data_IF_693093105000
#
_entry.id   IF_693093105000
#
_cell.length_a   1.000
_cell.length_b   1.000
_cell.length_c   1.000
_cell.angle_alpha   90.00
_cell.angle_beta   90.00
_cell.angle_gamma   90.00
#
_symmetry.space_group_name_H-M   'P 1'
#
loop_
_entity.id
_entity.type
_entity.pdbx_description
1 polymer ?
#
# COMPACT_ATOMS: atom_id res chain seq x y z
N UNK A 1 15.52 -24.04 5.43
CA UNK A 1 15.95 -23.51 3.88
C UNK A 1 16.16 -21.84 4.31
N UNK A 2 17.12 -21.68 4.56
CA UNK A 2 17.65 -20.05 4.77
C UNK A 2 17.50 -19.37 3.43
N UNK A 3 16.37 -18.48 2.49
CA UNK A 3 16.51 -17.66 1.46
C UNK A 3 17.36 -16.87 1.49
N UNK A 4 18.53 -17.01 0.87
CA UNK A 4 20.14 -16.23 0.78
C UNK A 4 18.77 -14.94 -0.04
N UNK A 5 19.09 -13.39 0.51
CA UNK A 5 18.32 -13.07 0.21
C UNK A 5 19.95 -11.70 -0.71
N UNK A 6 20.01 -12.29 -1.76
CA UNK A 6 21.03 -11.32 -2.79
C UNK A 6 20.48 -10.32 -3.00
N UNK A 7 20.56 -8.83 -2.52
CA UNK A 7 19.72 -7.77 -3.31
C UNK A 7 19.99 -7.29 -4.77
N UNK A 8 19.46 -7.89 -5.81
CA UNK A 8 19.77 -7.69 -7.17
C UNK A 8 19.03 -6.16 -7.15
N UNK A 9 19.86 -4.96 -7.03
CA UNK A 9 19.76 -3.79 -7.20
C UNK A 9 18.82 -3.29 -5.73
N UNK A 10 19.30 -2.61 -4.63
CA UNK A 10 17.99 -1.95 -3.72
C UNK A 10 17.49 -0.49 -4.36
N UNK A 11 16.42 -0.70 -5.24
CA UNK A 11 15.71 0.26 -6.20
C UNK A 11 14.86 1.21 -4.93
N UNK A 12 15.66 2.03 -4.82
CA UNK A 12 14.62 3.43 -3.94
C UNK A 12 13.24 3.52 -5.21
N UNK A 13 12.12 3.69 -4.40
CA UNK A 13 11.23 3.81 -5.16
C UNK A 13 10.68 5.49 -4.81
N UNK A 14 10.22 6.13 -5.65
CA UNK A 14 9.82 7.63 -5.98
C UNK A 14 8.87 7.34 -4.00
N UNK A 15 8.03 6.49 -3.76
CA UNK A 15 7.43 6.46 -2.48
C UNK A 15 8.96 6.63 -1.30
N UNK A 16 9.89 5.44 -1.26
CA UNK A 16 10.86 5.53 -0.57
C UNK A 16 11.11 7.07 0.25
N UNK A 17 11.46 7.89 -0.69
CA UNK A 17 11.71 9.30 -0.80
C UNK A 17 10.60 10.36 0.03
N UNK A 18 9.71 9.88 -0.43
CA UNK A 18 8.57 10.76 0.01
C UNK A 18 8.52 10.75 1.68
N UNK A 19 8.69 8.93 1.62
CA UNK A 19 8.20 8.70 3.35
C UNK A 19 9.84 9.26 4.01
N UNK A 20 11.00 9.29 3.55
CA UNK A 20 12.38 9.98 3.99
C UNK A 20 12.13 11.50 4.14
N UNK A 21 11.60 11.79 3.12
CA UNK A 21 11.07 13.60 3.37
C UNK A 21 10.23 13.91 4.37
N UNK A 22 8.86 12.81 4.64
CA UNK A 22 7.87 13.19 6.06
C UNK A 22 8.72 12.80 6.97
N UNK A 23 9.50 12.26 6.86
CA UNK A 23 10.35 11.56 8.50
C UNK A 23 11.15 12.80 9.05
N UNK A 24 12.05 13.31 7.92
CA UNK A 24 12.98 14.17 8.43
C UNK A 24 11.68 16.07 8.89
N UNK A 25 10.76 15.81 7.99
CA UNK A 25 9.85 16.87 8.78
C UNK A 25 9.14 16.60 9.24
N UNK A 26 9.01 15.59 9.83
CA UNK A 26 8.18 15.38 11.30
C UNK A 26 6.36 15.20 10.79
N UNK A 27 5.85 14.71 9.71
CA UNK A 27 4.93 15.06 9.09
C UNK A 27 4.21 13.80 9.36
N UNK A 28 2.91 13.79 9.89
CA UNK A 28 2.07 12.23 10.57
C UNK A 28 1.60 12.12 9.53
N UNK A 29 2.01 10.60 8.86
CA UNK A 29 1.70 9.74 8.19
C UNK A 29 1.27 8.66 8.33
N UNK A 30 0.52 7.62 7.07
CA UNK A 30 -0.19 6.75 7.42
C UNK A 30 0.37 5.49 6.26
N UNK A 31 1.30 4.58 6.43
CA UNK A 31 1.61 3.29 5.31
C UNK A 31 0.10 2.47 5.88
N UNK A 32 -0.59 2.37 4.47
CA UNK A 32 -1.49 0.96 4.51
C UNK A 32 -0.21 -0.03 3.80
N UNK A 33 -0.85 -1.35 4.62
CA UNK A 33 0.04 -2.92 4.16
C UNK A 33 -1.30 -3.12 3.65
N UNK A 34 -0.74 -4.54 2.59
CA UNK A 34 -0.94 -5.74 2.22
C UNK A 34 -1.34 -6.44 3.62
N UNK A 35 -2.92 -6.48 3.58
CA UNK A 35 -3.77 -8.04 4.46
C UNK A 35 -3.18 -9.13 4.52
N UNK A 36 -2.74 -9.20 2.97
CA UNK A 36 -2.21 -10.95 2.75
C UNK A 36 -1.35 -11.09 1.46
N UNK A 37 -1.19 -12.13 0.91
CA UNK A 37 -0.66 -12.25 -0.20
C UNK A 37 -1.46 -12.55 -1.14
N UNK A 38 -1.16 -11.72 -2.31
CA UNK A 38 -2.14 -11.64 -3.27
C UNK A 38 -2.02 -10.67 -4.64
N UNK A 39 -2.95 -10.39 -4.75
CA UNK A 39 -2.87 -9.32 -6.30
C UNK A 39 -3.66 -8.00 -5.78
N UNK A 40 -3.14 -6.75 -6.28
CA UNK A 40 -3.66 -5.48 -5.84
C UNK A 40 -4.55 -4.93 -7.17
N UNK A 41 -5.55 -3.85 -6.49
CA UNK A 41 -6.31 -3.36 -6.81
C UNK A 41 -6.82 -2.22 -6.37
N UNK A 42 -6.07 -1.19 -7.52
CA UNK A 42 -6.70 0.06 -7.22
C UNK A 42 -7.23 1.09 -8.50
N UNK A 43 -8.27 2.19 -8.04
CA UNK A 43 -8.17 3.11 -9.26
C UNK A 43 -7.94 4.59 -8.79
N UNK A 44 -7.59 4.44 -7.53
CA UNK A 44 -6.58 5.90 -6.58
C UNK A 44 -5.44 6.34 -7.17
N UNK A 45 -5.04 7.42 -7.04
CA UNK A 45 -3.64 7.40 -7.17
C UNK A 45 -2.94 8.97 -6.55
N UNK A 46 -1.83 8.92 -6.20
CA UNK A 46 -1.06 10.14 -5.69
C UNK A 46 -1.73 10.98 -6.10
N UNK A 47 -2.25 11.98 -4.86
CA UNK A 47 -3.08 13.45 -5.27
C UNK A 47 -4.61 13.63 -4.85
N UNK A 48 -5.02 11.84 -4.95
CA UNK A 48 -6.71 11.79 -4.59
C UNK A 48 -6.91 11.85 -3.11
N UNK A 49 -7.90 12.45 -2.53
CA UNK A 49 -8.77 12.76 -1.54
C UNK A 49 -9.45 11.32 -1.33
N UNK A 50 -9.48 10.66 -0.19
CA UNK A 50 -9.94 9.60 0.52
C UNK A 50 -11.09 9.57 1.70
N UNK A 51 -12.37 9.50 1.12
CA UNK A 51 -13.25 10.21 2.58
C UNK A 51 -13.46 9.09 3.45
N UNK A 52 -13.48 8.92 4.30
CA UNK A 52 -13.34 7.95 5.96
C UNK A 52 -14.94 7.40 5.44
N UNK A 53 -14.37 5.70 5.63
CA UNK A 53 -15.72 5.16 5.49
C UNK A 53 -15.35 4.73 4.16
N UNK A 54 -15.04 5.06 2.93
CA UNK A 54 -14.81 4.54 1.63
C UNK A 54 -13.85 3.75 1.48
N UNK A 55 -14.56 2.42 0.51
CA UNK A 55 -13.14 1.64 0.16
C UNK A 55 -12.13 2.42 -1.01
N UNK A 56 -10.90 1.96 -0.79
CA UNK A 56 -10.38 2.82 -1.28
C UNK A 56 -9.14 1.37 -2.96
N UNK A 57 -8.93 0.89 -2.39
CA UNK A 57 -7.88 -0.58 -2.90
C UNK A 57 -8.93 -1.51 -2.13
N UNK A 58 -8.37 -2.62 -2.96
CA UNK A 58 -8.52 -4.04 -2.48
C UNK A 58 -7.42 -4.95 -2.68
N UNK A 59 -7.10 -6.06 -2.16
CA UNK A 59 -6.11 -7.48 -2.36
C UNK A 59 -7.16 -8.47 -2.69
N UNK A 60 -7.02 -9.19 -3.35
CA UNK A 60 -7.50 -10.61 -3.92
C UNK A 60 -6.04 -11.44 -3.42
N UNK A 61 -6.46 -11.58 -2.26
CA UNK A 61 -5.92 -13.00 -1.02
C UNK A 61 -5.74 -14.25 -2.40
N UNK A 62 -3.89 -14.71 -2.21
CA UNK A 62 -4.18 -16.37 -2.84
C UNK A 62 -4.42 -16.90 -1.34
N UNK A 63 -5.64 -17.77 -1.50
CA UNK A 63 -5.52 -18.31 -0.32
C UNK A 63 -5.10 -20.24 -1.28
N UNK A 64 -4.09 -20.86 -0.45
CA UNK A 64 -3.73 -22.52 -0.60
C UNK A 64 -5.22 -23.10 -1.33
N UNK A 65 -6.53 -23.12 -0.64
CA UNK A 65 -7.63 -23.77 -0.61
C UNK A 65 -8.58 -23.72 -2.22
N UNK A 66 -7.79 -22.64 -3.15
CA UNK A 66 -8.27 -22.19 -4.71
C UNK A 66 -9.94 -21.25 -4.23
N UNK A 67 -10.01 -20.68 -3.30
CA UNK A 67 -10.47 -19.93 -2.78
C UNK A 67 -10.27 -17.91 -3.02
N UNK A 68 -10.55 -17.56 -3.69
CA UNK A 68 -10.34 -16.18 -4.35
C UNK A 68 -11.33 -15.49 -3.26
N UNK A 69 -10.32 -15.52 -1.92
CA UNK A 69 -11.11 -13.67 -1.22
C UNK A 69 -10.28 -12.23 -1.29
N UNK A 70 -11.47 -11.60 -1.31
CA UNK A 70 -10.74 -10.40 -1.71
C UNK A 70 -10.96 -9.52 -0.34
N UNK A 71 -9.85 -8.94 0.19
CA UNK A 71 -9.87 -7.66 0.83
C UNK A 71 -10.15 -6.46 0.69
N UNK A 72 -11.07 -6.14 0.76
CA UNK A 72 -10.85 -4.45 0.32
C UNK A 72 -10.41 -3.07 1.78
N UNK A 73 -9.73 -2.39 1.02
CA UNK A 73 -9.25 -1.66 2.05
C UNK A 73 -10.29 -0.53 2.27
N UNK A 74 -10.28 -0.31 4.12
CA UNK A 74 -11.35 0.96 3.95
C UNK A 74 -10.37 2.30 4.73
N UNK A 75 -10.58 3.36 4.19
CA UNK A 75 -10.28 5.14 5.05
C UNK A 75 -10.53 4.59 6.09
N UNK A 76 -10.28 5.28 7.39
CA UNK A 76 -10.85 5.04 8.52
C UNK A 76 -10.87 7.00 9.19
N UNK A 77 -10.45 7.50 7.87
CA UNK A 77 -10.44 9.05 8.42
C UNK A 77 -10.40 9.66 6.44
N UNK A 78 -10.72 10.54 6.56
CA UNK A 78 -10.82 11.65 5.66
C UNK A 78 -8.85 11.81 5.40
N UNK A 79 -8.08 11.27 4.40
CA UNK A 79 -6.89 10.94 3.85
C UNK A 79 -6.63 11.72 2.91
N UNK A 80 -5.38 12.31 1.97
CA UNK A 80 -4.77 12.35 1.06
C UNK A 80 -3.73 11.38 0.65
N UNK A 81 -4.04 10.84 -0.24
CA UNK A 81 -3.05 9.98 -1.08
C UNK A 81 -1.27 10.30 -1.41
N UNK A 82 -0.39 9.99 -0.54
CA UNK A 82 0.88 10.96 -1.71
C UNK A 82 1.90 9.91 -1.97
N UNK A 83 1.51 8.94 -1.67
CA UNK A 83 2.51 7.68 -2.35
C UNK A 83 1.26 6.36 -2.77
N UNK A 84 1.75 6.19 -4.03
CA UNK A 84 1.32 4.35 -4.61
C UNK A 84 2.16 3.48 -4.58
N UNK A 85 1.94 2.32 -4.42
CA UNK A 85 2.87 1.17 -4.82
C UNK A 85 2.08 0.11 -5.31
N UNK A 86 0.98 0.35 -5.28
CA UNK A 86 -0.06 -0.70 -5.72
C UNK A 86 -0.75 -0.39 -6.90
N UNK A 87 -0.97 -1.26 -7.44
CA UNK A 87 -1.57 -1.08 -9.07
C UNK A 87 -2.24 -2.59 -9.44
N UNK A 88 -2.80 -2.30 -10.69
CA UNK A 88 -3.79 -3.69 -11.06
C UNK A 88 -3.03 -4.95 -11.18
N UNK A 89 -3.58 -6.01 -10.79
CA UNK A 89 -2.87 -7.56 -10.46
C UNK A 89 -1.28 -7.34 -10.35
N UNK A 90 -0.63 -6.24 -9.66
CA UNK A 90 0.60 -6.35 -9.50
C UNK A 90 0.26 -7.26 -7.73
N UNK A 91 1.87 -7.98 -7.87
CA UNK A 91 1.79 -9.35 -6.95
C UNK A 91 2.05 -8.58 -5.57
N UNK A 92 1.51 -8.76 -4.50
CA UNK A 92 1.26 -8.14 -3.29
C UNK A 92 1.70 -9.21 -1.64
N UNK A 93 2.94 -8.86 -0.98
CA UNK A 93 3.15 -9.80 0.42
C UNK A 93 2.76 -9.62 1.41
N UNK A 94 2.11 -10.56 2.52
CA UNK A 94 1.48 -9.42 3.60
C UNK A 94 2.36 -8.82 4.13
N UNK A 95 1.85 -7.49 4.83
CA UNK A 95 3.00 -5.95 5.33
C UNK A 95 3.73 -5.50 3.83
N UNK A 96 3.85 -5.68 2.94
CA UNK A 96 4.05 -4.69 1.88
C UNK A 96 3.03 -3.44 2.05
N UNK A 97 4.07 -2.86 1.38
CA UNK A 97 3.67 -0.70 1.72
C UNK A 97 2.73 -1.11 0.36
N UNK A 98 1.35 -0.58 0.36
CA UNK A 98 0.33 -0.07 -0.90
C UNK A 98 0.67 1.32 -0.92
N UNK A 99 0.13 2.03 0.33
CA UNK A 99 -0.04 3.14 0.00
C UNK A 99 1.17 4.38 1.21
N UNK A 100 1.26 5.71 0.94
CA UNK A 100 1.72 6.19 2.31
C UNK A 100 0.57 7.84 1.91
N UNK A 101 0.02 7.43 3.15
CA UNK A 101 -1.23 8.32 3.10
C UNK A 101 -0.91 9.81 4.54
N UNK A 102 -2.06 10.68 4.05
CA UNK A 102 -1.93 11.77 5.25
C UNK A 102 -3.02 12.35 5.49
N UNK A 103 -3.42 12.87 6.76
CA UNK A 103 -4.42 13.41 7.06
C UNK A 103 -5.00 14.33 6.30
N UNK A 104 -6.15 14.36 5.91
CA UNK A 104 -6.93 15.57 5.63
C UNK A 104 -7.34 16.50 6.43
N UNK A 105 -7.15 17.58 6.19
CA UNK A 105 -7.99 19.09 7.28
C UNK A 105 -8.89 19.36 6.60
#
# INVERSE_FOLDING_TARGET
MVHNYEPESFQVSKGDIILQVMFIHNIKHHIIVSPCDGFGYTFNSPGNKVSKGKYFAAIQCKDEEKNKRTQKIKAVKDMNIVSSYISFKKKFFKGDPLFIMVESN
#
